data_IF_915799174962
#
_entry.id   IF_915799174962
#
_cell.length_a   1.000
_cell.length_b   1.000
_cell.length_c   1.000
_cell.angle_alpha   90.00
_cell.angle_beta   90.00
_cell.angle_gamma   90.00
#
_symmetry.space_group_name_H-M   'P 1'
#
loop_
_entity.id
_entity.type
_entity.pdbx_description
1 polymer ?
#
# COMPACT_ATOMS: atom_id res chain seq x y z
N UNK A 1 3.91 5.68 7.58
CA UNK A 1 5.08 4.93 7.24
C UNK A 1 5.34 3.81 7.56
N UNK A 2 5.93 3.09 8.76
CA UNK A 2 6.14 2.11 9.54
C UNK A 2 5.64 0.68 9.27
N UNK A 3 3.91 0.82 8.52
CA UNK A 3 3.16 -0.28 8.23
C UNK A 3 3.65 -0.70 7.24
N UNK A 4 4.21 0.03 6.38
CA UNK A 4 4.98 -0.57 4.65
C UNK A 4 6.34 -1.51 5.32
N UNK A 5 7.06 -1.36 6.46
CA UNK A 5 8.59 -1.45 6.18
C UNK A 5 8.64 -3.08 6.28
N UNK A 6 7.10 -3.86 6.94
CA UNK A 6 7.01 -5.00 7.30
C UNK A 6 7.37 -5.99 6.32
N UNK A 7 7.24 -5.53 4.49
CA UNK A 7 8.25 -6.67 3.22
C UNK A 7 9.22 -6.28 2.95
N UNK A 8 10.34 -5.74 4.23
CA UNK A 8 11.60 -5.53 3.79
C UNK A 8 12.19 -6.87 4.53
N UNK A 9 11.19 -7.60 5.54
CA UNK A 9 11.74 -8.36 6.29
C UNK A 9 12.14 -9.95 5.14
N UNK A 10 13.01 -10.67 5.54
CA UNK A 10 13.47 -11.71 4.32
C UNK A 10 12.52 -12.80 4.02
N UNK A 11 11.85 -12.82 5.55
CA UNK A 11 10.80 -13.78 6.18
C UNK A 11 9.44 -14.02 5.23
N UNK A 12 9.05 -12.60 5.43
CA UNK A 12 7.90 -12.26 4.84
C UNK A 12 7.70 -12.58 3.64
N UNK A 13 6.55 -13.27 3.12
CA UNK A 13 6.42 -13.50 1.65
C UNK A 13 5.05 -12.64 1.16
N UNK A 14 4.17 -12.52 2.10
CA UNK A 14 3.00 -11.51 1.61
C UNK A 14 2.96 -10.58 3.00
N UNK A 15 2.43 -9.56 3.04
CA UNK A 15 1.75 -8.49 4.34
C UNK A 15 0.78 -8.06 3.49
N UNK A 16 -0.26 -7.81 4.52
CA UNK A 16 -1.68 -7.76 4.35
C UNK A 16 -1.68 -6.57 5.25
N UNK A 17 -2.22 -5.06 5.24
CA UNK A 17 -2.44 -3.76 6.24
C UNK A 17 -4.00 -3.89 6.00
N UNK A 18 -4.26 -3.32 6.91
CA UNK A 18 -5.83 -3.69 7.25
C UNK A 18 -6.01 -3.23 8.86
N UNK A 19 -6.78 -2.14 8.56
CA UNK A 19 -7.28 -1.19 9.82
C UNK A 19 -8.23 -2.15 10.95
N UNK A 20 -7.89 -2.21 11.79
CA UNK A 20 -8.70 -2.81 12.27
C UNK A 20 -10.33 -2.38 13.13
N UNK A 21 -10.68 -1.67 12.71
CA UNK A 21 -12.29 -0.59 12.66
C UNK A 21 -13.39 -1.28 12.39
N UNK A 22 -13.28 -2.37 12.01
CA UNK A 22 -14.41 -3.29 11.26
C UNK A 22 -14.37 -4.81 11.44
N UNK A 23 -15.57 -5.41 11.18
CA UNK A 23 -14.89 -6.60 11.25
C UNK A 23 -15.07 -7.63 9.73
N UNK A 24 -13.76 -8.24 9.29
CA UNK A 24 -13.75 -8.73 8.00
C UNK A 24 -15.57 -9.00 7.25
N UNK A 25 -15.29 -8.54 6.30
CA UNK A 25 -17.01 -9.13 5.36
C UNK A 25 -16.56 -9.79 4.59
N UNK A 26 -17.14 -10.72 3.52
CA UNK A 26 -17.17 -11.41 2.34
C UNK A 26 -16.28 -11.01 1.00
N UNK A 27 -16.45 -10.05 0.91
CA UNK A 27 -15.89 -9.35 -0.05
C UNK A 27 -14.38 -9.33 0.08
N UNK A 28 -14.05 -8.39 1.04
CA UNK A 28 -12.56 -8.76 1.60
C UNK A 28 -11.65 -9.66 1.64
N UNK A 29 -12.58 -11.05 2.34
CA UNK A 29 -12.25 -12.33 2.62
C UNK A 29 -12.12 -13.11 0.44
N UNK A 30 -12.94 -12.78 -0.15
CA UNK A 30 -12.83 -13.00 -1.52
C UNK A 30 -11.72 -12.26 -2.41
N UNK A 31 -11.40 -10.97 -2.20
CA UNK A 31 -10.55 -9.97 -3.16
C UNK A 31 -9.18 -10.65 -2.42
N UNK A 32 -9.20 -10.93 -0.79
CA UNK A 32 -7.88 -11.18 -0.43
C UNK A 32 -7.38 -12.53 -1.14
N UNK A 33 -8.34 -13.67 -1.19
CA UNK A 33 -8.15 -14.70 -2.10
C UNK A 33 -7.63 -14.69 -3.20
N UNK A 34 -8.66 -14.07 -3.79
CA UNK A 34 -8.42 -13.87 -5.77
C UNK A 34 -6.79 -13.30 -5.75
N UNK A 35 -6.51 -12.11 -5.00
CA UNK A 35 -5.12 -11.98 -5.10
C UNK A 35 -4.17 -12.69 -4.66
N UNK A 36 -4.43 -13.52 -3.51
CA UNK A 36 -3.42 -14.33 -3.42
C UNK A 36 -3.04 -15.39 -4.31
N UNK A 37 -4.01 -15.59 -4.98
CA UNK A 37 -4.08 -17.17 -5.95
C UNK A 37 -3.48 -16.76 -7.17
N UNK A 38 -3.18 -15.21 -7.10
CA UNK A 38 -2.41 -14.44 -8.61
C UNK A 38 -0.75 -14.71 -8.87
N UNK A 39 -0.44 -15.26 -9.75
CA UNK A 39 1.39 -15.19 -10.03
C UNK A 39 1.86 -13.67 -10.08
N UNK A 40 0.80 -12.82 -10.75
CA UNK A 40 1.38 -12.10 -11.25
C UNK A 40 0.66 -10.38 -11.03
N UNK A 41 0.12 -10.89 -9.74
CA UNK A 41 -0.05 -9.13 -8.97
C UNK A 41 0.04 -9.29 -7.54
N UNK A 42 1.66 -8.81 -7.56
CA UNK A 42 2.10 -8.33 -6.33
C UNK A 42 1.83 -7.33 -5.16
N UNK A 43 0.67 -6.33 -5.85
CA UNK A 43 0.17 -5.40 -5.14
C UNK A 43 -1.36 -5.80 -5.14
N UNK A 44 -1.88 -5.14 -4.11
CA UNK A 44 -3.70 -5.42 -4.23
C UNK A 44 -4.20 -4.23 -3.28
N UNK A 45 -4.93 -3.92 -3.53
CA UNK A 45 -5.87 -2.50 -3.08
C UNK A 45 -7.19 -2.88 -2.90
N UNK A 46 -7.95 -2.21 -2.02
CA UNK A 46 -9.20 -1.96 -2.00
C UNK A 46 -9.94 -0.83 -1.59
N UNK A 47 -11.21 -0.02 -2.13
CA UNK A 47 -11.80 0.81 -1.24
C UNK A 47 -13.30 0.18 -1.20
N UNK A 48 -14.30 0.66 -0.05
CA UNK A 48 -14.92 0.22 0.61
C UNK A 48 -16.17 1.30 0.93
N UNK A 49 -15.67 2.50 0.41
CA UNK A 49 -16.85 3.83 1.02
C UNK A 49 -15.96 4.86 -0.92
N UNK A 50 -17.43 5.34 -1.00
CA UNK A 50 -17.21 6.87 -1.61
C UNK A 50 -16.29 8.28 -1.49
N UNK A 51 -16.22 7.96 -0.30
CA UNK A 51 -15.48 9.05 0.23
C UNK A 51 -14.00 8.49 0.36
N UNK A 52 -13.41 7.70 0.32
CA UNK A 52 -12.28 7.03 -0.35
C UNK A 52 -11.30 7.34 -1.23
N UNK A 53 -11.11 8.39 -1.32
CA UNK A 53 -10.88 8.97 -3.19
C UNK A 53 -9.14 9.16 -3.24
N UNK A 54 -8.58 8.82 -2.53
CA UNK A 54 -6.71 8.26 -2.31
C UNK A 54 -6.60 6.98 -3.57
N UNK A 55 -5.54 7.57 -3.92
CA UNK A 55 -5.22 6.28 -5.20
C UNK A 55 -4.81 5.04 -4.11
N UNK A 56 -4.68 4.89 -2.85
CA UNK A 56 -4.47 3.74 -1.88
C UNK A 56 -5.03 4.16 -0.51
N UNK A 57 -5.35 3.19 -0.08
CA UNK A 57 -6.00 3.47 1.35
C UNK A 57 -4.88 2.98 2.14
N UNK A 58 -4.82 3.62 3.48
CA UNK A 58 -3.41 3.14 4.31
C UNK A 58 -3.92 2.04 5.14
N UNK A 59 -5.00 1.72 4.77
CA UNK A 59 -5.87 0.63 5.66
C UNK A 59 -6.27 -0.65 5.34
N UNK A 60 -6.07 -0.73 4.15
CA UNK A 60 -6.69 -1.68 2.61
C UNK A 60 -5.85 -2.21 1.63
N UNK A 61 -4.87 -2.36 1.86
CA UNK A 61 -3.66 -2.98 0.90
C UNK A 61 -2.74 -4.00 1.03
N UNK A 62 -2.38 -5.19 0.00
CA UNK A 62 -1.43 -6.25 0.49
C UNK A 62 -0.32 -5.97 -0.44
N UNK A 63 1.15 -6.42 0.21
CA UNK A 63 2.44 -6.53 -0.64
C UNK A 63 2.79 -8.26 -0.65
N UNK A 64 3.41 -8.79 -1.91
CA UNK A 64 3.64 -10.10 -2.04
C UNK A 64 5.70 -9.32 -1.84
N UNK A 65 6.83 -10.38 -1.55
CA UNK A 65 7.91 -10.15 -1.85
C UNK A 65 7.85 -10.25 -3.31
N UNK A 66 8.97 -9.60 -3.62
CA UNK A 66 9.76 -9.27 -5.19
C UNK A 66 8.76 -7.76 -5.56
N UNK A 67 7.73 -7.00 -5.49
CA UNK A 67 7.08 -6.02 -5.76
C UNK A 67 8.27 -5.27 -6.15
N UNK A 68 9.40 -4.68 -5.18
CA UNK A 68 10.68 -3.79 -5.68
C UNK A 68 11.74 -4.81 -5.60
N UNK A 69 11.60 -5.41 -6.57
CA UNK A 69 13.18 -6.51 -7.43
C UNK A 69 14.61 -5.57 -6.97
N UNK A 70 14.64 -4.15 -7.04
CA UNK A 70 16.08 -3.06 -7.35
C UNK A 70 16.46 -2.29 -5.78
N UNK A 71 15.16 -2.40 -4.99
CA UNK A 71 15.20 -1.39 -3.92
C UNK A 71 14.17 -2.17 -2.63
N UNK A 72 14.09 -0.74 -1.79
CA UNK A 72 13.50 -1.76 -0.66
C UNK A 72 12.33 -0.88 0.02
N UNK A 73 11.13 -0.84 0.45
CA UNK A 73 10.09 0.12 0.90
C UNK A 73 11.25 0.88 2.19
N UNK A 74 12.06 0.89 2.63
CA UNK A 74 12.91 1.54 3.48
C UNK A 74 13.82 2.02 2.92
N UNK A 75 14.48 2.12 1.61
CA UNK A 75 14.79 3.00 0.92
C UNK A 75 14.16 3.92 0.28
N UNK A 76 12.61 3.28 -0.37
CA UNK A 76 11.83 4.45 -0.81
C UNK A 76 11.25 5.12 -0.04
N UNK A 77 10.81 5.51 1.76
CA UNK A 77 10.43 5.86 2.78
C UNK A 77 11.80 7.08 2.68
N UNK A 78 13.55 6.22 3.05
CA UNK A 78 14.11 7.50 3.37
C UNK A 78 14.20 8.70 1.73
N UNK A 79 13.67 7.77 0.73
CA UNK A 79 14.26 8.82 -0.18
C UNK A 79 13.04 9.79 -0.29
N UNK A 80 11.68 9.32 0.01
CA UNK A 80 10.59 10.55 0.33
C UNK A 80 10.64 11.39 1.43
N UNK A 81 11.40 11.00 2.19
CA UNK A 81 11.90 11.82 3.46
C UNK A 81 12.44 12.70 3.36
N UNK A 82 13.72 12.95 2.62
CA UNK A 82 14.98 13.77 2.25
C UNK A 82 14.07 14.29 1.10
N UNK A 83 13.17 13.96 0.41
CA UNK A 83 12.71 15.12 -0.93
C UNK A 83 11.39 16.01 0.13
N UNK A 84 10.87 15.43 0.89
CA UNK A 84 9.66 15.95 1.90
C UNK A 84 10.32 17.21 2.49
N UNK A 85 11.61 16.78 3.27
CA UNK A 85 12.29 17.40 4.15
C UNK A 85 13.43 17.76 3.86
N UNK A 86 13.66 18.70 2.98
CA UNK A 86 15.49 19.28 3.17
C UNK A 86 15.98 19.68 4.46
N UNK A 87 15.35 20.33 5.03
CA UNK A 87 15.59 20.13 6.16
C UNK A 87 14.95 19.48 7.39
N UNK A 88 15.69 18.75 8.76
CA UNK A 88 15.49 17.79 9.23
C UNK A 88 14.53 18.26 10.41
N UNK A 89 13.88 19.31 10.65
CA UNK A 89 13.51 19.63 11.84
C UNK A 89 12.11 19.95 11.91
N UNK A 90 10.94 19.55 10.89
CA UNK A 90 9.50 19.04 10.61
C UNK A 90 9.32 17.64 10.10
N UNK A 91 9.69 16.78 11.10
CA UNK A 91 8.40 15.71 10.65
C UNK A 91 7.45 15.84 11.20
N UNK A 92 6.33 15.94 10.92
CA UNK A 92 5.16 16.48 11.22
C UNK A 92 4.35 15.58 10.95
N UNK A 93 4.26 14.44 11.74
CA UNK A 93 3.08 13.34 11.83
C UNK A 93 1.58 13.78 11.67
N UNK A 94 1.67 14.61 10.60
CA UNK A 94 -0.05 14.55 9.75
C UNK A 94 -0.70 13.59 9.06
N UNK A 95 -2.29 13.92 9.82
CA UNK A 95 -2.47 12.39 9.37
C UNK A 95 -2.79 11.97 7.45
N UNK A 96 -2.68 11.04 7.12
CA UNK A 96 -2.67 11.24 5.38
C UNK A 96 -1.10 11.21 5.06
N UNK A 97 -0.32 11.27 5.69
CA UNK A 97 1.21 11.05 4.96
C UNK A 97 1.42 9.59 4.56
N UNK A 98 0.85 8.92 5.44
CA UNK A 98 0.94 7.58 4.77
C UNK A 98 0.47 7.01 3.63
N UNK A 99 -0.92 7.55 2.85
CA UNK A 99 -1.57 7.66 1.76
C UNK A 99 -0.83 8.75 0.75
N UNK A 100 -0.28 9.96 1.22
CA UNK A 100 0.41 10.50 0.42
C UNK A 100 1.78 9.68 -0.35
N UNK A 101 2.62 8.82 0.69
CA UNK A 101 3.64 8.09 0.15
C UNK A 101 3.35 6.89 -0.94
N UNK A 102 1.49 6.38 -0.68
CA UNK A 102 1.33 5.00 -1.14
C UNK A 102 1.31 5.63 -2.75
N UNK A 103 0.31 7.13 -2.94
CA UNK A 103 -0.04 7.84 -3.88
C UNK A 103 0.97 7.97 -4.75
N UNK A 104 1.95 8.21 -4.29
CA UNK A 104 3.24 8.33 -5.18
C UNK A 104 4.17 7.21 -5.64
N UNK A 105 3.92 5.75 -4.77
CA UNK A 105 4.10 5.01 -5.52
C UNK A 105 3.44 3.97 -6.32
N UNK A 106 2.12 4.73 -6.36
CA UNK A 106 0.33 4.18 -7.19
C UNK A 106 1.02 4.52 -8.52
N UNK A 107 1.59 5.73 -9.12
CA UNK A 107 2.07 6.48 -9.92
C UNK A 107 2.99 5.39 -11.01
N UNK A 108 4.05 5.24 -9.91
CA UNK A 108 5.55 4.74 -10.28
C UNK A 108 5.19 3.12 -10.63
N UNK A 109 5.02 2.39 -9.53
CA UNK A 109 5.87 0.77 -9.57
C UNK A 109 4.31 0.21 -9.00
N UNK A 110 3.56 0.39 -8.16
CA UNK A 110 2.44 -0.44 -7.74
C UNK A 110 1.35 -0.66 -8.88
N UNK A 111 0.85 0.49 -9.73
CA UNK A 111 -0.19 0.14 -10.81
C UNK A 111 0.07 -1.18 -11.72
N UNK A 112 1.62 -1.07 -11.96
CA UNK A 112 1.65 -2.05 -12.67
C UNK A 112 1.43 -3.72 -12.66
N UNK A 113 1.50 -4.07 -11.43
CA UNK A 113 1.03 -5.09 -10.79
C UNK A 113 -0.17 -5.24 -9.85
N UNK A 114 -0.66 -4.55 -9.93
CA UNK A 114 -1.84 -3.99 -9.01
C UNK A 114 -3.33 -4.76 -9.30
N UNK A 115 -3.58 -5.65 -8.55
CA UNK A 115 -5.05 -5.97 -8.59
C UNK A 115 -5.90 -5.00 -7.70
N UNK A 116 -6.76 -4.73 -8.99
CA UNK A 116 -7.49 -3.56 -7.82
C UNK A 116 -8.54 -4.17 -7.67
N UNK A 117 -9.31 -4.25 -6.54
CA UNK A 117 -11.07 -4.16 -6.25
C UNK A 117 -11.31 -3.16 -5.65
N UNK A 118 -11.66 -2.39 -6.44
CA UNK A 118 -12.28 -0.80 -5.70
C UNK A 118 -13.71 -1.24 -6.64
N UNK A 119 -14.83 -0.92 -5.76
CA UNK A 119 -15.95 -0.59 -5.95
C UNK A 119 -16.33 0.38 -7.25
N UNK A 120 -15.49 1.44 -7.08
CA UNK A 120 -15.48 2.64 -8.16
C UNK A 120 -14.03 2.71 -9.33
N UNK A 121 -13.95 1.97 -9.86
CA UNK A 121 -12.68 1.79 -10.90
C UNK A 121 -12.51 2.81 -11.77
N UNK A 122 -13.51 3.70 -12.03
CA UNK A 122 -13.52 5.08 -12.72
C UNK A 122 -12.41 5.65 -12.37
N UNK A 123 -11.91 5.73 -11.51
CA UNK A 123 -10.96 6.84 -10.81
C UNK A 123 -9.50 6.46 -10.99
#
# INVERSE_FOLDING_TARGET
ILRFLVIDDPTVRVAIIRDIDSRFNLRELMAVNEWLASPDHLFHTMRDHMNHDVAVMGGMFGMKRGLFPNTTMTDLAKQQLFEVFPHPAKIHGCCGEDQNFLSRLWHGHLKKTAMDHDIFPWR
#
